data_IF_282033694945
#
_entry.id   IF_282033694945
#
_cell.length_a   1.000
_cell.length_b   1.000
_cell.length_c   1.000
_cell.angle_alpha   90.00
_cell.angle_beta   90.00
_cell.angle_gamma   90.00
#
_symmetry.space_group_name_H-M   'P 1'
#
loop_
_entity.id
_entity.type
_entity.pdbx_description
1 polymer ?
#
# COMPACT_ATOMS: atom_id res chain seq x y z
N UNK A 1 2.85 -5.67 4.73
CA UNK A 1 3.33 -6.75 5.36
C UNK A 1 3.04 -7.98 4.08
N UNK A 2 2.23 -8.50 4.14
CA UNK A 2 1.78 -9.80 2.96
C UNK A 2 2.36 -9.65 1.59
N UNK A 3 2.07 -8.21 0.83
CA UNK A 3 3.03 -8.15 -0.02
C UNK A 3 4.63 -7.87 -0.06
N UNK A 4 5.35 -7.81 1.15
CA UNK A 4 6.92 -7.81 1.04
C UNK A 4 7.20 -9.76 1.89
N UNK A 5 6.62 -10.25 2.29
CA UNK A 5 6.73 -11.57 3.13
C UNK A 5 6.05 -12.27 2.63
N UNK A 6 4.71 -12.40 2.00
CA UNK A 6 4.09 -13.45 1.24
C UNK A 6 3.34 -13.66 3.32
N UNK A 7 3.85 -15.13 3.04
CA UNK A 7 2.78 -15.86 4.44
C UNK A 7 3.21 -15.69 5.33
N UNK A 8 2.34 -14.86 6.40
CA UNK A 8 2.78 -14.18 7.52
C UNK A 8 2.00 -15.08 8.59
N UNK A 9 1.57 -14.80 9.83
CA UNK A 9 1.28 -15.17 11.05
C UNK A 9 -0.10 -14.08 10.73
N UNK A 10 -1.00 -14.37 10.93
CA UNK A 10 -2.40 -13.66 11.39
C UNK A 10 -2.35 -13.44 12.53
N UNK A 11 -2.54 -12.04 13.34
CA UNK A 11 -2.48 -12.08 14.96
C UNK A 11 -3.71 -10.57 15.04
N UNK A 12 -5.02 -11.18 15.47
CA UNK A 12 -6.20 -10.43 15.63
C UNK A 12 -6.23 -9.87 17.02
N UNK A 13 -5.67 -10.62 17.79
CA UNK A 13 -6.12 -10.68 19.33
C UNK A 13 -4.21 -10.06 19.74
N UNK A 14 -4.53 -9.63 21.17
CA UNK A 14 -3.48 -9.45 22.32
C UNK A 14 -3.22 -10.96 22.77
N UNK A 15 -1.44 -11.30 22.67
CA UNK A 15 -1.11 -12.23 22.85
C UNK A 15 -0.90 -12.04 24.17
N UNK A 16 -1.54 -12.94 25.08
CA UNK A 16 -1.01 -13.39 26.62
C UNK A 16 -0.11 -14.54 27.36
N UNK A 17 0.13 -15.20 26.16
CA UNK A 17 1.36 -16.42 26.54
C UNK A 17 2.09 -16.26 25.39
N UNK A 18 3.63 -16.61 25.95
CA UNK A 18 4.81 -16.78 25.04
C UNK A 18 4.44 -18.28 24.18
N UNK A 19 3.66 -18.84 24.24
CA UNK A 19 3.08 -20.41 23.42
C UNK A 19 2.07 -20.54 22.71
N UNK A 20 2.36 -19.38 22.05
CA UNK A 20 1.19 -19.26 20.59
C UNK A 20 1.86 -19.70 19.47
N UNK A 21 1.20 -20.86 18.69
CA UNK A 21 1.81 -21.38 17.98
C UNK A 21 1.86 -20.38 16.51
N UNK A 22 3.07 -19.57 16.15
CA UNK A 22 2.44 -18.79 15.33
C UNK A 22 2.48 -19.60 13.40
N UNK A 23 1.18 -19.52 13.42
CA UNK A 23 0.58 -20.65 12.00
C UNK A 23 0.50 -19.01 11.07
N UNK A 24 1.83 -19.30 10.06
CA UNK A 24 1.67 -18.41 8.89
C UNK A 24 0.07 -19.14 7.73
N UNK A 25 -0.39 -17.73 7.45
CA UNK A 25 -1.09 -17.78 6.57
C UNK A 25 -1.28 -17.70 5.32
N UNK A 26 -1.86 -18.09 4.36
CA UNK A 26 -1.69 -17.94 2.50
C UNK A 26 -1.99 -16.41 2.24
N UNK A 27 -0.93 -15.36 1.60
CA UNK A 27 -1.24 -14.20 1.31
C UNK A 27 -2.54 -13.93 0.82
N UNK A 28 -3.15 -15.16 -0.25
CA UNK A 28 -4.75 -14.78 -0.09
C UNK A 28 -5.79 -14.56 0.99
N UNK A 29 -5.52 -15.60 2.34
CA UNK A 29 -6.23 -15.41 3.19
C UNK A 29 -6.17 -14.20 4.36
N UNK A 30 -4.95 -13.88 4.23
CA UNK A 30 -4.76 -12.32 5.09
C UNK A 30 -5.26 -11.17 3.77
N UNK A 31 -5.76 -11.11 2.99
CA UNK A 31 -5.81 -9.98 1.92
C UNK A 31 -6.73 -10.28 2.17
N UNK A 32 -7.60 -11.47 2.18
CA UNK A 32 -9.11 -11.65 2.71
C UNK A 32 -9.58 -10.97 3.81
N UNK A 33 -8.82 -11.19 5.03
CA UNK A 33 -9.08 -10.65 6.07
C UNK A 33 -9.49 -9.37 6.10
N UNK A 34 -7.76 -8.54 5.48
CA UNK A 34 -7.91 -7.02 5.29
C UNK A 34 -8.60 -6.78 4.60
N UNK A 35 -9.20 -6.96 3.66
CA UNK A 35 -10.30 -7.03 2.76
C UNK A 35 -11.78 -6.62 3.77
N UNK A 36 -11.83 -7.84 4.49
CA UNK A 36 -13.54 -7.86 5.52
C UNK A 36 -13.26 -6.83 6.11
N UNK A 37 -12.50 -6.43 6.66
CA UNK A 37 -12.24 -5.16 8.07
C UNK A 37 -12.40 -4.04 7.06
N UNK A 38 -11.65 -3.45 6.30
CA UNK A 38 -11.83 -2.53 5.68
C UNK A 38 -13.42 -2.03 5.03
N UNK A 39 -13.97 -3.47 4.65
CA UNK A 39 -15.38 -3.28 3.78
C UNK A 39 -16.29 -3.11 5.35
N UNK A 40 -15.89 -3.93 6.70
CA UNK A 40 -16.86 -3.76 7.13
C UNK A 40 -16.57 -2.58 8.17
N UNK A 41 -15.80 -1.67 8.02
CA UNK A 41 -15.51 -0.61 8.28
C UNK A 41 -15.82 0.61 7.80
N UNK A 42 -15.75 0.74 6.35
CA UNK A 42 -16.36 1.57 5.49
C UNK A 42 -17.24 2.53 5.77
N UNK A 43 -18.61 2.28 6.07
CA UNK A 43 -19.89 2.77 6.32
C UNK A 43 -19.68 3.59 7.54
N UNK A 44 -18.84 3.50 8.38
CA UNK A 44 -18.60 4.14 9.58
C UNK A 44 -17.41 5.31 9.37
N UNK A 45 -16.58 5.17 8.80
CA UNK A 45 -15.60 5.80 7.96
C UNK A 45 -16.16 7.61 7.82
N UNK A 46 -15.53 8.57 8.08
CA UNK A 46 -15.79 9.95 7.51
C UNK A 46 -15.26 10.26 5.87
N UNK A 47 -16.16 11.37 5.69
CA UNK A 47 -15.91 11.55 3.95
C UNK A 47 -15.70 13.29 4.14
N UNK A 48 -15.00 13.71 5.23
CA UNK A 48 -14.78 15.08 5.58
C UNK A 48 -13.62 14.42 6.16
N UNK A 49 -12.69 15.89 5.81
CA UNK A 49 -10.91 15.83 7.27
C UNK A 49 -11.59 16.74 7.81
N UNK A 50 -10.82 16.63 8.56
CA UNK A 50 -10.73 16.94 10.44
C UNK A 50 -9.26 17.54 10.33
N UNK A 51 -9.53 19.16 10.19
CA UNK A 51 -8.01 19.43 9.96
C UNK A 51 -7.52 19.33 11.98
N UNK A 52 -7.72 19.64 12.75
CA UNK A 52 -7.75 19.79 14.15
C UNK A 52 -7.16 18.24 14.49
N UNK A 53 -7.86 17.31 13.68
CA UNK A 53 -7.69 15.92 14.05
C UNK A 53 -6.61 14.96 13.38
N UNK A 54 -5.93 16.32 12.75
CA UNK A 54 -5.04 15.64 11.73
C UNK A 54 -4.98 15.41 10.18
N UNK A 55 -6.57 16.03 10.08
CA UNK A 55 -6.62 16.19 8.09
C UNK A 55 -6.62 14.87 7.65
N UNK A 56 -6.06 14.52 6.25
CA UNK A 56 -5.62 14.11 5.33
C UNK A 56 -4.36 12.90 5.69
N UNK A 57 -4.02 12.96 7.46
CA UNK A 57 -2.89 12.16 7.62
C UNK A 57 -3.76 11.05 8.60
N UNK A 58 -5.14 10.97 8.70
CA UNK A 58 -5.78 10.61 9.37
C UNK A 58 -6.66 9.10 8.41
N UNK A 59 -6.38 7.89 8.10
CA UNK A 59 -7.23 6.92 7.20
C UNK A 59 -9.10 7.55 7.45
N UNK A 60 -9.59 7.93 6.76
CA UNK A 60 -11.22 7.88 6.00
C UNK A 60 -11.46 7.07 5.41
N UNK A 61 -12.72 7.43 5.28
CA UNK A 61 -13.40 6.86 3.63
C UNK A 61 -13.06 6.41 2.61
N UNK A 62 -12.31 7.76 1.86
CA UNK A 62 -11.77 7.65 0.90
C UNK A 62 -10.33 6.88 0.78
N UNK A 63 -9.24 6.70 1.46
CA UNK A 63 -8.25 6.05 1.80
C UNK A 63 -8.49 4.90 2.00
N UNK A 64 -9.37 4.37 3.36
CA UNK A 64 -10.03 3.19 3.19
C UNK A 64 -10.50 2.73 2.00
N UNK A 65 -11.51 2.94 1.25
CA UNK A 65 -11.52 2.49 -0.40
C UNK A 65 -10.35 2.52 -1.25
N UNK A 66 -9.90 3.11 -1.33
CA UNK A 66 -8.66 3.28 -2.23
C UNK A 66 -7.70 1.81 -1.67
N UNK A 67 -6.88 1.66 -0.78
CA UNK A 67 -6.65 0.88 0.10
C UNK A 67 -7.37 -0.38 -0.25
N UNK A 68 -8.74 -0.23 -0.16
CA UNK A 68 -10.22 -2.08 -0.26
C UNK A 68 -9.84 -1.95 -2.07
N UNK A 69 -9.64 -1.27 -2.90
CA UNK A 69 -9.22 -1.56 -4.15
C UNK A 69 -8.28 -2.06 -4.39
N UNK A 70 -6.90 -1.48 -4.12
CA UNK A 70 -5.76 -2.14 -4.19
C UNK A 70 -5.56 -3.17 -3.59
N UNK A 71 -5.84 -3.91 -2.41
CA UNK A 71 -6.77 -5.30 -2.23
C UNK A 71 -6.70 -6.11 -3.09
N UNK A 72 -7.81 -5.78 -3.54
CA UNK A 72 -8.40 -6.72 -4.99
C UNK A 72 -7.59 -6.80 -5.69
N UNK A 73 -6.73 -5.50 -6.23
CA UNK A 73 -6.03 -5.59 -7.55
C UNK A 73 -4.64 -6.82 -7.42
N UNK A 74 -4.38 -7.03 -5.69
CA UNK A 74 -3.29 -7.34 -5.40
C UNK A 74 -3.55 -9.05 -5.75
N UNK A 75 -5.15 -9.13 -5.18
CA UNK A 75 -5.65 -10.65 -5.59
C UNK A 75 -6.36 -11.13 -7.10
N UNK A 76 -5.57 -9.98 -7.86
CA UNK A 76 -6.20 -10.01 -9.50
C UNK A 76 -7.72 -10.26 -9.93
N UNK A 77 -8.27 -9.48 -8.80
CA UNK A 77 -9.58 -9.23 -8.66
C UNK A 77 -10.07 -7.63 -9.54
N UNK A 78 -9.35 -7.88 -10.49
CA UNK A 78 -10.00 -6.11 -11.28
C UNK A 78 -11.03 -5.63 -11.51
N UNK A 79 -11.82 -6.63 -11.79
CA UNK A 79 -13.37 -6.30 -12.01
C UNK A 79 -13.98 -5.84 -10.33
N UNK A 80 -13.54 -6.48 -9.06
CA UNK A 80 -13.94 -6.01 -7.51
C UNK A 80 -13.53 -4.31 -7.66
N UNK A 81 -12.03 -4.46 -7.99
CA UNK A 81 -11.77 -2.93 -7.43
C UNK A 81 -11.98 -2.14 -8.11
N UNK A 82 -12.18 -2.32 -9.85
CA UNK A 82 -13.09 -0.96 -10.57
C UNK A 82 -14.41 -0.48 -9.55
N UNK A 83 -15.18 -1.68 -9.60
CA UNK A 83 -16.39 -1.52 -8.60
C UNK A 83 -16.11 -0.32 -7.17
N UNK A 84 -15.27 -1.38 -6.56
CA UNK A 84 -14.90 -0.05 -5.34
C UNK A 84 -14.70 1.42 -5.41
N UNK A 85 -13.78 1.82 -6.59
CA UNK A 85 -13.05 2.78 -7.13
C UNK A 85 -14.33 3.64 -7.39
N UNK A 86 -15.18 3.46 -7.97
CA UNK A 86 -16.38 3.74 -8.64
C UNK A 86 -17.76 4.15 -7.57
N UNK A 87 -17.38 4.02 -6.19
CA UNK A 87 -18.26 4.17 -5.12
C UNK A 87 -18.09 5.80 -4.87
N UNK A 88 -17.15 5.96 -4.80
CA UNK A 88 -16.70 7.81 -4.57
C UNK A 88 -16.52 8.57 -5.56
N UNK A 89 -17.06 9.99 -5.52
CA UNK A 89 -16.65 11.17 -6.36
C UNK A 89 -15.24 11.90 -6.59
N UNK A 90 -14.08 11.06 -6.93
CA UNK A 90 -13.14 11.28 -6.57
C UNK A 90 -12.39 12.94 -7.54
N UNK A 91 -13.63 13.14 -8.15
CA UNK A 91 -12.95 14.65 -8.86
C UNK A 91 -13.36 16.02 -8.26
N UNK A 92 -13.54 15.63 -6.74
CA UNK A 92 -13.12 16.39 -5.52
C UNK A 92 -11.86 16.67 -5.22
N UNK A 93 -11.05 15.89 -5.78
CA UNK A 93 -9.40 15.74 -5.68
C UNK A 93 -9.13 16.20 -6.90
N UNK A 94 -9.94 16.58 -7.64
CA UNK A 94 -9.26 17.11 -8.87
C UNK A 94 -8.21 17.98 -8.94
N UNK A 95 -7.05 18.25 -9.18
CA UNK A 95 -5.80 19.13 -8.99
C UNK A 95 -4.75 18.97 -9.65
N UNK A 96 -3.74 19.80 -9.80
CA UNK A 96 -2.45 19.71 -10.18
C UNK A 96 -1.36 18.66 -9.21
N UNK A 97 -1.08 18.01 -9.30
CA UNK A 97 0.00 17.22 -9.07
C UNK A 97 1.45 18.03 -8.90
N UNK A 98 1.32 18.99 -7.94
CA UNK A 98 2.07 20.11 -7.67
C UNK A 98 3.23 19.51 -6.58
N UNK A 99 4.59 19.79 -6.58
CA UNK A 99 5.15 19.97 -5.20
C UNK A 99 4.47 20.48 -3.69
N UNK A 100 3.33 21.10 -3.65
CA UNK A 100 2.55 21.20 -2.82
C UNK A 100 2.19 20.33 -1.99
N UNK A 101 2.18 18.83 -2.74
CA UNK A 101 1.45 17.80 -1.85
C UNK A 101 2.69 17.23 -0.99
N UNK A 102 3.32 17.39 -1.20
CA UNK A 102 4.65 17.44 -0.01
C UNK A 102 5.07 18.26 0.80
N UNK A 103 4.46 19.83 0.93
CA UNK A 103 4.39 20.72 2.09
C UNK A 103 3.03 20.82 2.74
N UNK A 104 1.99 20.77 2.15
CA UNK A 104 0.74 20.78 2.51
C UNK A 104 -0.78 20.47 2.31
N UNK A 105 -0.39 19.13 2.01
CA UNK A 105 -1.52 17.86 1.76
C UNK A 105 -2.76 18.66 0.84
N UNK A 106 -2.18 19.31 -0.22
CA UNK A 106 -2.91 19.60 -1.15
C UNK A 106 -4.11 19.43 -1.61
N UNK A 107 -5.31 19.87 -2.30
CA UNK A 107 -6.25 19.48 -2.83
C UNK A 107 -6.47 17.86 -3.34
N UNK A 108 -5.21 17.66 -4.18
CA UNK A 108 -5.10 16.34 -4.74
C UNK A 108 -4.77 14.94 -3.95
N UNK A 109 -4.34 15.39 -2.67
CA UNK A 109 -4.18 14.15 -1.94
C UNK A 109 -4.96 13.82 -0.73
N UNK A 110 -5.14 12.30 -0.51
CA UNK A 110 -6.44 11.97 -0.06
C UNK A 110 -5.64 11.39 0.96
N UNK A 111 -4.48 10.73 1.01
CA UNK A 111 -4.17 10.07 2.52
C UNK A 111 -2.76 10.02 2.16
N UNK A 112 -1.76 10.39 3.35
CA UNK A 112 -0.63 10.94 3.59
C UNK A 112 -0.13 10.94 5.12
N UNK A 113 1.62 9.80 5.07
CA UNK A 113 1.80 10.33 5.77
C UNK A 113 2.56 11.56 7.00
N UNK A 114 2.27 11.91 7.76
CA UNK A 114 2.80 13.20 8.39
C UNK A 114 4.35 12.99 9.06
N UNK A 115 4.85 13.71 7.91
CA UNK A 115 6.80 14.04 8.63
C UNK A 115 7.01 14.91 9.54
N UNK A 116 6.26 15.63 10.15
CA UNK A 116 7.02 16.81 10.98
C UNK A 116 7.61 17.00 11.96
N UNK A 117 6.92 15.72 12.63
CA UNK A 117 8.06 15.18 13.93
C UNK A 117 8.63 14.05 13.74
N UNK A 118 9.50 13.90 12.45
CA UNK A 118 10.14 13.03 12.24
C UNK A 118 11.74 14.07 11.74
N UNK A 119 12.10 13.47 12.79
CA UNK A 119 13.57 14.57 12.90
C UNK A 119 14.96 13.63 12.61
N UNK A 120 14.63 12.28 12.18
CA UNK A 120 15.65 11.52 11.71
C UNK A 120 16.68 11.68 10.65
N UNK A 121 17.45 12.98 10.74
CA UNK A 121 18.17 13.82 9.37
C UNK A 121 19.23 12.65 8.70
N UNK A 122 19.54 11.44 9.61
CA UNK A 122 20.69 10.56 8.83
C UNK A 122 20.35 9.57 8.17
N UNK A 123 18.70 9.21 7.93
CA UNK A 123 18.12 8.42 7.01
C UNK A 123 18.39 8.92 6.32
N UNK A 124 18.34 7.73 4.69
CA UNK A 124 18.89 7.39 3.59
C UNK A 124 17.08 7.87 3.07
N UNK A 125 16.36 7.99 3.53
CA UNK A 125 14.76 8.70 2.96
C UNK A 125 15.25 9.94 2.98
N UNK A 126 15.41 10.59 4.56
CA UNK A 126 15.29 12.03 4.53
C UNK A 126 16.48 12.72 3.14
N UNK A 127 17.55 12.09 3.22
CA UNK A 127 18.15 12.35 2.30
C UNK A 127 18.18 12.22 0.92
N UNK A 128 17.61 11.21 0.33
CA UNK A 128 17.25 11.04 -0.93
C UNK A 128 15.70 11.04 -1.08
N UNK A 129 14.88 10.98 -0.52
CA UNK A 129 13.17 10.21 -0.91
C UNK A 129 11.87 11.93 -0.46
N UNK A 130 12.66 12.38 0.49
CA UNK A 130 11.77 13.65 1.37
C UNK A 130 11.93 14.36 0.48
N UNK A 131 10.83 14.97 0.46
CA UNK A 131 10.24 16.12 -0.56
C UNK A 131 9.47 17.44 0.17
N UNK A 132 9.12 17.40 1.52
CA UNK A 132 8.74 17.91 2.27
C UNK A 132 8.03 17.10 3.72
N UNK A 133 7.03 17.49 4.36
CA UNK A 133 6.39 17.55 5.55
C UNK A 133 4.92 16.65 5.45
N UNK A 134 5.06 16.21 4.24
CA UNK A 134 3.95 15.00 3.84
C UNK A 134 4.63 13.65 3.29
N UNK A 135 4.39 12.86 2.68
CA UNK A 135 4.39 12.02 2.09
C UNK A 135 2.87 11.22 1.34
N UNK A 136 2.67 11.33 0.56
CA UNK A 136 1.70 11.25 -0.34
C UNK A 136 1.71 9.54 -0.27
N UNK A 137 0.45 8.98 0.34
CA UNK A 137 0.44 7.63 0.09
C UNK A 137 -1.14 7.11 -1.34
N UNK A 138 -2.21 7.87 -1.12
CA UNK A 138 -2.82 8.62 -2.05
C UNK A 138 -2.93 9.44 -2.57
N UNK A 139 -2.97 9.76 -3.51
CA UNK A 139 -3.23 11.13 -4.27
C UNK A 139 -4.26 10.98 -5.59
N UNK A 140 -5.11 11.63 -6.44
CA UNK A 140 -5.96 11.60 -7.20
C UNK A 140 -5.44 11.10 -8.46
N UNK A 141 -3.97 11.39 -8.56
CA UNK A 141 -2.99 10.98 -9.81
C UNK A 141 -3.11 9.11 -9.07
N UNK A 142 -2.55 9.23 -8.12
CA UNK A 142 -2.68 7.79 -8.09
C UNK A 142 -3.62 6.52 -8.05
N UNK A 143 -5.35 7.75 -7.42
CA UNK A 143 -6.42 6.81 -8.00
C UNK A 143 -6.94 6.69 -9.63
N UNK A 144 -6.38 7.37 -10.13
CA UNK A 144 -6.90 7.14 -11.81
C UNK A 144 -5.72 6.39 -12.05
N UNK A 145 -4.72 6.40 -11.83
CA UNK A 145 -3.45 5.28 -12.06
C UNK A 145 -4.29 3.42 -11.44
N UNK A 146 -4.99 3.50 -10.35
CA UNK A 146 -5.69 2.35 -9.92
C UNK A 146 -6.80 2.09 -10.84
N UNK A 147 -7.49 3.08 -10.69
CA UNK A 147 -8.46 2.89 -12.31
C UNK A 147 -8.12 2.23 -13.34
N UNK A 148 -6.79 2.38 -13.99
CA UNK A 148 -6.81 2.07 -14.89
C UNK A 148 -5.95 0.83 -15.30
N UNK A 149 -5.64 0.40 -14.03
CA UNK A 149 -4.65 -0.96 -13.78
C UNK A 149 -5.69 -1.56 -14.01
N UNK A 150 -7.32 -1.39 -13.14
CA UNK A 150 -8.24 -2.36 -12.90
C UNK A 150 -9.05 -2.26 -14.65
N UNK A 151 -9.26 -1.42 -15.30
CA UNK A 151 -9.60 -1.33 -16.91
C UNK A 151 -8.76 -1.76 -17.89
N UNK A 152 -7.54 -1.41 -17.75
CA UNK A 152 -6.59 -1.85 -18.56
C UNK A 152 -6.18 -2.87 -19.11
N UNK A 153 -5.36 -3.58 -20.07
CA UNK A 153 -5.21 -4.73 -20.66
C UNK A 153 -3.84 -4.25 -20.98
N UNK A 154 -3.24 -3.24 -21.81
CA UNK A 154 -2.06 -2.32 -21.94
C UNK A 154 -1.36 -2.33 -20.27
N UNK A 155 -0.59 -2.66 -20.25
CA UNK A 155 0.64 -3.41 -18.98
C UNK A 155 1.74 -2.24 -19.66
N UNK A 156 2.18 -2.21 -20.79
CA UNK A 156 3.81 -1.34 -21.16
C UNK A 156 3.47 0.25 -20.79
N UNK A 157 2.16 0.38 -21.19
CA UNK A 157 1.75 1.69 -21.10
C UNK A 157 1.58 2.13 -19.59
N UNK A 158 0.89 1.56 -19.03
CA UNK A 158 0.61 1.67 -17.89
C UNK A 158 1.48 2.12 -16.84
N UNK A 159 2.95 1.14 -16.58
CA UNK A 159 4.34 1.41 -16.04
C UNK A 159 4.63 2.57 -16.21
N UNK A 160 4.98 3.30 -17.76
CA UNK A 160 5.68 3.91 -17.74
C UNK A 160 4.63 5.43 -16.93
N UNK A 161 3.30 5.56 -17.17
CA UNK A 161 2.74 6.44 -16.58
C UNK A 161 2.52 6.24 -15.17
N UNK A 162 2.81 5.43 -14.59
CA UNK A 162 2.98 5.22 -12.92
C UNK A 162 4.37 5.80 -12.75
N UNK A 163 5.85 5.20 -13.26
CA UNK A 163 6.61 6.01 -12.76
C UNK A 163 6.94 7.08 -13.13
N UNK A 164 6.14 7.70 -14.13
CA UNK A 164 6.18 9.27 -14.85
C UNK A 164 5.13 10.35 -14.05
N UNK A 165 4.00 9.72 -13.41
CA UNK A 165 3.36 10.70 -12.47
C UNK A 165 3.95 10.33 -10.61
N UNK A 166 4.21 9.05 -10.60
CA UNK A 166 4.52 8.88 -9.26
C UNK A 166 5.75 8.79 -8.83
N UNK A 167 6.37 8.34 -9.78
CA UNK A 167 7.81 8.21 -9.49
C UNK A 167 8.13 6.93 -9.02
N UNK A 168 9.44 6.81 -7.77
CA UNK A 168 9.74 5.33 -7.20
C UNK A 168 9.08 5.61 -6.10
N UNK A 169 7.53 6.31 -5.68
CA UNK A 169 7.13 6.42 -4.24
C UNK A 169 6.08 5.00 -4.13
N UNK A 170 5.35 5.32 -3.24
CA UNK A 170 4.44 4.31 -2.65
C UNK A 170 3.82 3.70 -3.62
N UNK A 171 3.34 2.45 -4.11
CA UNK A 171 2.55 1.72 -5.01
C UNK A 171 3.73 1.33 -6.21
N UNK A 172 4.11 1.54 -6.57
CA UNK A 172 5.22 1.61 -7.59
C UNK A 172 6.03 0.02 -7.79
N UNK A 173 6.22 -0.19 -6.55
CA UNK A 173 6.63 -2.34 -6.27
C UNK A 173 5.38 -2.94 -6.27
N UNK A 174 4.61 -2.45 -6.02
CA UNK A 174 3.22 -3.13 -5.76
C UNK A 174 2.52 -2.93 -6.86
N UNK A 175 2.39 -2.48 -7.72
CA UNK A 175 2.66 -2.11 -9.36
C UNK A 175 2.95 -3.01 -10.20
N UNK A 176 4.57 -3.17 -10.02
CA UNK A 176 5.22 -3.84 -10.75
C UNK A 176 5.17 -5.55 -10.21
N UNK A 177 4.61 -5.61 -9.16
CA UNK A 177 4.28 -7.54 -8.53
C UNK A 177 3.02 -7.88 -9.17
N UNK A 178 2.13 -6.72 -9.57
CA UNK A 178 0.64 -6.76 -9.26
C UNK A 178 0.69 -7.50 -11.17
N UNK A 179 1.58 -6.50 -11.86
CA UNK A 179 1.48 -6.78 -13.38
C UNK A 179 2.54 -7.70 -14.03
N UNK A 180 3.30 -8.37 -12.96
CA UNK A 180 3.81 -9.60 -13.04
C UNK A 180 5.77 -8.80 -14.09
N UNK A 181 5.91 -7.80 -13.77
CA UNK A 181 6.64 -7.04 -14.61
C UNK A 181 7.97 -6.58 -13.41
N UNK A 182 7.75 -6.56 -12.13
CA UNK A 182 9.20 -6.87 -11.14
C UNK A 182 10.44 -7.12 -12.09
N UNK A 183 10.96 -8.31 -11.99
CA UNK A 183 11.41 -9.26 -12.78
C UNK A 183 12.37 -8.42 -13.97
N UNK A 184 11.66 -8.04 -14.95
CA UNK A 184 12.10 -7.84 -16.29
C UNK A 184 12.80 -5.91 -16.00
N UNK A 185 11.67 -5.16 -15.46
CA UNK A 185 11.95 -3.94 -14.84
C UNK A 185 13.05 -3.90 -13.72
N UNK A 186 13.42 -4.85 -13.12
CA UNK A 186 14.59 -3.96 -11.60
C UNK A 186 15.53 -5.55 -12.47
N UNK A 187 15.98 -6.78 -13.12
CA UNK A 187 16.63 -7.47 -12.94
C UNK A 187 16.67 -8.48 -11.41
N UNK A 188 16.04 -8.65 -10.38
CA UNK A 188 15.94 -9.23 -9.53
C UNK A 188 15.64 -10.63 -9.68
N UNK A 189 15.51 -11.32 -8.85
CA UNK A 189 15.51 -12.94 -9.23
C UNK A 189 13.85 -13.39 -8.64
N UNK A 190 13.90 -14.42 -9.04
CA UNK A 190 11.79 -14.67 -8.58
C UNK A 190 11.69 -14.82 -7.45
N UNK A 191 12.82 -15.14 -6.58
CA UNK A 191 12.70 -15.54 -5.03
C UNK A 191 13.29 -14.05 -4.67
N UNK A 192 13.29 -12.81 -5.04
CA UNK A 192 13.43 -12.01 -4.59
C UNK A 192 12.42 -10.90 -4.16
N UNK A 193 11.38 -11.70 -5.48
CA UNK A 193 9.64 -10.98 -5.18
C UNK A 193 9.04 -11.12 -3.75
N UNK A 194 9.79 -11.98 -3.00
CA UNK A 194 9.69 -11.87 -1.29
C UNK A 194 11.02 -11.39 -0.77
N UNK A 195 10.66 -10.60 0.30
CA UNK A 195 11.85 -10.39 1.55
C UNK A 195 11.93 -11.96 2.17
N UNK A 196 13.15 -12.25 2.29
CA UNK A 196 13.59 -12.80 3.63
C UNK A 196 12.67 -12.69 4.50
N UNK A 197 12.13 -13.79 5.83
CA UNK A 197 11.60 -13.70 6.79
C UNK A 197 12.90 -13.32 7.87
N UNK A 198 13.22 -12.41 8.51
CA UNK A 198 14.22 -11.96 9.48
C UNK A 198 14.57 -13.64 10.34
N UNK A 199 15.99 -13.52 10.71
CA UNK A 199 16.47 -14.59 11.34
C UNK A 199 16.09 -15.05 12.78
N UNK A 200 16.01 -13.93 13.10
CA UNK A 200 15.48 -13.70 14.45
C UNK A 200 13.68 -14.21 14.77
N UNK A 201 13.26 -13.84 13.92
CA UNK A 201 11.48 -14.39 13.69
C UNK A 201 11.72 -15.68 13.85
N UNK A 202 12.72 -16.68 12.52
CA UNK A 202 12.55 -18.14 12.74
C UNK A 202 13.24 -18.93 14.00
N UNK A 203 14.53 -17.89 14.46
CA UNK A 203 14.76 -18.50 16.06
C UNK A 203 13.55 -18.33 17.10
N UNK A 204 12.90 -17.22 17.23
CA UNK A 204 11.93 -16.81 18.12
C UNK A 204 10.75 -17.73 18.04
N UNK A 205 10.38 -17.88 16.43
CA UNK A 205 9.10 -18.81 16.31
C UNK A 205 9.75 -19.77 15.19
N UNK A 206 10.05 -21.37 15.64
CA UNK A 206 10.61 -21.97 15.10
C UNK A 206 9.32 -23.26 13.75
N UNK A 207 7.90 -22.31 14.19
CA UNK A 207 7.52 -23.16 13.64
C UNK A 207 6.67 -21.96 12.28
N UNK A 208 7.98 -21.07 12.01
CA UNK A 208 8.20 -20.14 10.97
C UNK A 208 8.52 -21.01 9.97
N UNK A 209 8.34 -20.75 8.27
CA UNK A 209 8.98 -21.21 6.99
C UNK A 209 9.35 -20.31 6.17
N UNK A 210 10.77 -20.63 6.00
CA UNK A 210 11.64 -19.41 5.37
C UNK A 210 11.24 -19.01 3.49
N UNK A 211 10.46 -18.00 3.52
CA UNK A 211 10.52 -17.81 1.91
C UNK A 211 11.78 -18.50 0.69
N UNK A 212 10.82 -19.19 -0.29
CA UNK A 212 11.60 -19.78 -1.02
C UNK A 212 12.75 -19.14 -1.38
N UNK A 213 14.44 -20.13 -2.05
CA UNK A 213 15.27 -19.18 -2.19
C UNK A 213 16.33 -18.61 -1.44
N UNK A 214 15.79 -18.45 0.53
CA UNK A 214 16.45 -18.03 0.78
C UNK A 214 17.37 -19.17 2.37
N UNK A 215 17.17 -19.93 1.77
CA UNK A 215 17.76 -21.18 2.78
C UNK A 215 19.17 -21.50 2.48
#
# INVERSE_FOLDING_TARGET
>A
MTLLWGNIPLVTIPLSTPEVEYIQKEQNEILDFVYNELNGILPNLSVTFDEEKGGKSRMGYYSALALAAEVKLLQGKKTEAINLLNQAEWDEFAGEQTEAIYSKNGQSTIFSLSLLSYSNTGSLFNRFLRKGDFYPIYSYAHINLLKKEAKDTDISSLLNEWLSTIGLEYGYWGTLKRTKTAISTTGCKEYELLLPIPQIELVSCPTLIQNPGYM
#
